data_IF_287822972867
#
_entry.id   IF_287822972867
#
_cell.length_a   1.000
_cell.length_b   1.000
_cell.length_c   1.000
_cell.angle_alpha   90.00
_cell.angle_beta   90.00
_cell.angle_gamma   90.00
#
_symmetry.space_group_name_H-M   'P 1'
#
loop_
_entity.id
_entity.type
_entity.pdbx_description
1 polymer ?
#
# COMPACT_ATOMS: atom_id res chain seq x y z
N UNK A 1 -8.91 -24.13 29.68
CA UNK A 1 -9.74 -23.29 29.45
C UNK A 1 -8.80 -22.24 28.27
N UNK A 2 -9.38 -22.76 27.21
CA UNK A 2 -9.20 -21.81 25.64
C UNK A 2 -9.61 -20.52 25.26
N UNK A 3 -8.58 -19.45 25.64
CA UNK A 3 -8.88 -18.36 25.16
C UNK A 3 -8.02 -17.71 23.71
N UNK A 4 -8.44 -18.63 22.95
CA UNK A 4 -8.03 -18.14 21.44
C UNK A 4 -9.61 -17.40 21.02
N UNK A 5 -9.86 -16.59 22.22
CA UNK A 5 -11.28 -15.81 22.01
C UNK A 5 -10.83 -15.35 20.30
N UNK A 6 -11.32 -14.94 19.07
CA UNK A 6 -11.60 -14.41 18.16
C UNK A 6 -10.85 -13.26 17.80
N UNK A 7 -10.09 -13.92 16.69
CA UNK A 7 -9.88 -12.58 15.67
C UNK A 7 -10.43 -12.43 14.70
N UNK A 8 -11.87 -11.20 15.02
CA UNK A 8 -12.68 -11.35 13.96
C UNK A 8 -12.24 -9.96 12.79
N UNK A 9 -13.00 -10.57 11.74
CA UNK A 9 -12.56 -9.38 10.92
C UNK A 9 -12.08 -9.17 9.79
N UNK A 10 -11.80 -9.70 8.69
CA UNK A 10 -10.85 -9.29 6.97
C UNK A 10 -10.24 -8.00 7.15
N UNK A 11 -8.76 -8.34 7.47
CA UNK A 11 -7.95 -7.30 7.11
C UNK A 11 -7.80 -6.98 5.91
N UNK A 12 -8.06 -5.61 4.75
CA UNK A 12 -7.23 -5.37 3.70
C UNK A 12 -5.90 -5.40 4.29
N UNK A 13 -5.24 -6.04 3.06
CA UNK A 13 -3.80 -5.43 2.91
C UNK A 13 -3.18 -4.63 1.61
N UNK A 14 -2.66 -3.92 2.27
CA UNK A 14 -1.81 -2.47 0.90
C UNK A 14 -0.32 -3.01 1.01
N UNK A 15 0.41 -2.45 0.15
CA UNK A 15 1.65 -2.72 -0.05
C UNK A 15 2.22 -2.05 -1.05
N UNK A 16 3.60 -1.12 -1.46
CA UNK A 16 4.48 -0.61 -2.56
C UNK A 16 5.79 -0.91 -2.31
N UNK A 17 6.24 -1.10 -3.38
CA UNK A 17 7.69 -1.62 -3.84
C UNK A 17 8.38 -0.45 -4.55
N UNK A 18 9.28 0.19 -4.05
CA UNK A 18 9.81 0.83 -5.15
C UNK A 18 10.92 -0.04 -5.59
N UNK A 19 11.34 0.26 -7.25
CA UNK A 19 11.99 -0.66 -7.86
C UNK A 19 13.37 0.67 -8.11
N UNK A 20 14.76 0.51 -8.26
CA UNK A 20 15.63 1.28 -9.00
C UNK A 20 15.59 1.28 -10.49
N UNK A 21 16.67 1.79 -11.14
CA UNK A 21 16.50 2.32 -12.34
C UNK A 21 16.64 0.65 -13.53
N UNK A 22 17.07 0.06 -13.02
CA UNK A 22 17.63 -1.41 -13.21
C UNK A 22 16.53 -2.65 -13.10
N UNK A 23 15.10 -1.63 -12.66
CA UNK A 23 14.47 -2.88 -11.80
C UNK A 23 14.68 -3.52 -10.50
N UNK A 24 15.92 -3.39 -10.10
CA UNK A 24 16.20 -4.03 -8.55
C UNK A 24 15.46 -3.34 -7.34
N UNK A 25 14.83 -4.37 -6.86
CA UNK A 25 14.34 -4.08 -5.58
C UNK A 25 14.86 -2.99 -4.48
N UNK A 26 14.60 -1.77 -4.34
CA UNK A 26 15.37 -1.04 -3.63
C UNK A 26 14.56 -0.81 -1.93
N UNK A 27 12.97 -0.63 -1.97
CA UNK A 27 12.74 -1.06 -0.66
C UNK A 27 11.12 -1.55 -1.16
N UNK A 28 10.30 -2.30 -0.11
CA UNK A 28 9.41 -3.23 0.11
C UNK A 28 8.68 -2.63 0.92
N UNK A 29 7.17 -2.23 1.27
CA UNK A 29 6.90 -2.11 2.24
C UNK A 29 4.86 -2.64 2.09
N UNK A 30 4.52 -3.24 3.01
CA UNK A 30 2.72 -3.71 3.52
C UNK A 30 2.62 -3.25 4.88
N UNK A 31 1.12 -3.23 4.43
CA UNK A 31 0.26 -2.75 5.97
C UNK A 31 -0.81 -3.42 6.11
N UNK A 32 -1.08 -4.22 6.61
CA UNK A 32 -2.77 -4.08 7.15
C UNK A 32 -3.28 -3.42 8.23
N UNK A 33 -5.05 -3.42 8.26
CA UNK A 33 -5.56 -3.00 9.31
C UNK A 33 -6.65 -2.02 8.91
N UNK A 34 -6.98 -2.15 7.24
CA UNK A 34 -8.22 -1.55 6.80
C UNK A 34 -9.79 -2.32 6.67
N UNK A 35 -10.95 -1.83 6.60
CA UNK A 35 -11.97 -2.75 7.18
C UNK A 35 -12.30 -3.03 5.13
N UNK A 36 -13.00 -4.19 4.94
CA UNK A 36 -12.89 -4.55 4.03
C UNK A 36 -13.19 -3.68 2.43
N UNK A 37 -14.07 -2.84 2.98
CA UNK A 37 -15.48 -2.27 1.88
C UNK A 37 -14.69 -1.11 1.10
N UNK A 38 -13.59 -1.10 1.73
CA UNK A 38 -12.84 0.59 0.36
C UNK A 38 -11.52 -0.05 -0.19
N UNK A 39 -11.63 -1.33 -1.39
CA UNK A 39 -10.35 -1.26 -2.23
C UNK A 39 -9.77 0.20 -2.51
N UNK A 40 -10.72 1.32 -2.76
CA UNK A 40 -9.77 2.68 -3.64
C UNK A 40 -9.01 3.19 -2.61
N UNK A 41 -9.65 2.79 -1.22
CA UNK A 41 -9.11 3.97 -0.08
C UNK A 41 -7.66 2.69 0.07
N UNK A 42 -7.82 1.80 0.44
CA UNK A 42 -6.58 0.71 0.27
C UNK A 42 -5.44 0.59 -0.98
N UNK A 43 -5.81 0.70 -2.16
CA UNK A 43 -4.68 1.41 -3.10
C UNK A 43 -4.33 2.59 -2.65
N UNK A 44 -5.06 4.04 -2.33
CA UNK A 44 -5.05 5.19 -2.21
C UNK A 44 -4.02 5.18 -1.28
N UNK A 45 -3.99 4.64 -0.43
CA UNK A 45 -2.83 4.36 1.28
C UNK A 45 -1.77 3.53 0.67
N UNK A 46 -2.02 2.56 -0.15
CA UNK A 46 -0.39 1.70 -0.71
C UNK A 46 0.04 3.00 -1.32
N UNK A 47 -0.26 4.03 -1.96
CA UNK A 47 0.18 4.83 -3.15
C UNK A 47 0.94 6.17 -1.95
N UNK A 48 0.24 6.44 -0.90
CA UNK A 48 0.96 7.31 -0.19
C UNK A 48 2.06 6.54 0.82
N UNK A 49 2.05 5.57 0.93
CA UNK A 49 2.52 4.76 2.01
C UNK A 49 4.05 4.54 0.74
N UNK A 50 3.63 3.84 -0.35
CA UNK A 50 5.21 4.01 -1.12
C UNK A 50 6.20 5.45 -1.26
N UNK A 51 5.09 6.44 -1.42
CA UNK A 51 5.46 8.23 -1.61
C UNK A 51 6.37 8.16 -0.50
N UNK A 52 5.91 7.86 0.38
CA UNK A 52 6.39 8.27 1.93
C UNK A 52 7.69 7.51 2.13
N UNK A 53 8.00 5.95 2.14
CA UNK A 53 8.97 5.26 2.12
C UNK A 53 10.66 5.68 0.73
N UNK A 54 9.40 5.57 -0.12
CA UNK A 54 10.42 6.16 -1.16
C UNK A 54 11.53 8.00 -0.88
N UNK A 55 10.67 8.51 -0.20
CA UNK A 55 11.05 10.03 0.13
C UNK A 55 12.21 9.47 1.81
N UNK A 56 12.05 9.13 2.40
CA UNK A 56 12.39 8.54 3.54
C UNK A 56 13.76 7.67 2.75
N UNK A 57 14.16 6.85 1.75
CA UNK A 57 14.82 6.11 1.43
C UNK A 57 15.39 7.12 0.80
N UNK A 58 15.31 8.56 0.38
CA UNK A 58 15.99 9.40 -0.61
C UNK A 58 16.12 8.93 -1.92
N UNK A 59 14.80 8.87 -2.52
CA UNK A 59 14.44 7.97 -3.46
C UNK A 59 13.43 9.01 -4.42
N UNK A 60 14.22 9.95 -5.24
CA UNK A 60 13.45 11.01 -5.85
C UNK A 60 13.94 11.36 -6.98
N UNK A 61 13.60 11.41 -8.50
CA UNK A 61 12.01 11.47 -8.54
C UNK A 61 11.66 10.34 -8.46
N UNK A 62 10.30 9.83 -8.76
CA UNK A 62 9.26 8.50 -8.65
C UNK A 62 8.36 8.73 -9.64
N UNK A 63 8.43 7.36 -10.48
CA UNK A 63 7.13 7.48 -11.14
C UNK A 63 6.32 6.17 -10.34
N UNK A 64 5.09 6.35 -10.48
CA UNK A 64 3.87 5.43 -9.75
C UNK A 64 3.42 4.53 -10.79
N UNK A 65 3.58 2.92 -10.43
CA UNK A 65 2.69 2.18 -11.05
C UNK A 65 1.33 1.68 -10.65
N UNK A 66 -0.03 1.53 -10.61
CA UNK A 66 -0.79 0.85 -10.03
C UNK A 66 -1.88 0.34 -11.16
N UNK A 67 -2.33 -0.67 -10.97
CA UNK A 67 -3.20 -1.36 -11.51
C UNK A 67 -4.45 -0.82 -11.31
N UNK A 68 -4.86 0.12 -10.03
CA UNK A 68 -6.27 0.68 -9.91
C UNK A 68 -6.91 1.76 -11.00
N UNK A 69 -7.44 0.67 -11.87
CA UNK A 69 -7.96 1.56 -13.10
C UNK A 69 -8.47 3.28 -12.92
N UNK A 70 -8.80 3.99 -12.09
CA UNK A 70 -9.70 5.09 -11.82
C UNK A 70 -9.66 5.67 -10.53
N UNK A 71 -8.68 6.49 -10.26
CA UNK A 71 -9.27 7.55 -9.07
C UNK A 71 -9.77 8.77 -9.77
N UNK A 72 -10.96 8.34 -10.13
CA UNK A 72 -12.18 9.76 -10.64
C UNK A 72 -12.13 10.81 -9.92
N UNK A 73 -11.67 12.01 -10.10
CA UNK A 73 -11.79 13.12 -9.58
C UNK A 73 -12.85 13.16 -8.88
N UNK A 74 -13.13 13.09 -7.48
CA UNK A 74 -13.94 13.33 -6.18
C UNK A 74 -14.78 14.72 -7.01
N UNK A 75 -15.85 14.77 -7.64
CA UNK A 75 -17.11 15.63 -8.03
C UNK A 75 -17.03 16.42 -6.94
#
# INVERSE_FOLDING_TARGET
>A
MDLVSSIPFCCFRFGSVVHGSKGEIRVASAQGGGSRDDVKLGEALAIRRGIFVAQDAGIWPIFIESDCLKCDKLA
#
